data_IF_307344638129
#
_entry.id   IF_307344638129
#
_cell.length_a   1.000
_cell.length_b   1.000
_cell.length_c   1.000
_cell.angle_alpha   90.00
_cell.angle_beta   90.00
_cell.angle_gamma   90.00
#
_symmetry.space_group_name_H-M   'P 1'
#
loop_
_entity.id
_entity.type
_entity.pdbx_description
1 polymer ?
#
# COMPACT_ATOMS: atom_id res chain seq x y z
N UNK A 1 7.99 -6.68 32.29
CA UNK A 1 8.90 -5.62 32.09
C UNK A 1 9.12 -5.54 30.92
N UNK A 2 8.46 -4.56 30.46
CA UNK A 2 8.98 -4.07 28.64
C UNK A 2 9.52 -3.10 28.56
N UNK A 3 10.87 -3.83 28.04
CA UNK A 3 11.44 -2.64 27.42
C UNK A 3 11.36 -1.72 26.22
N UNK A 4 10.17 -0.93 25.96
CA UNK A 4 9.87 0.02 24.55
C UNK A 4 11.01 1.05 24.90
N UNK A 5 11.98 0.22 23.82
CA UNK A 5 13.04 0.67 23.04
C UNK A 5 12.69 2.23 22.67
N UNK A 6 13.05 3.32 22.86
CA UNK A 6 12.32 4.71 22.67
C UNK A 6 12.11 4.56 20.94
N UNK A 7 11.22 4.71 20.10
CA UNK A 7 11.65 5.08 18.60
C UNK A 7 12.03 6.33 18.29
N UNK A 8 13.78 5.42 17.76
CA UNK A 8 14.34 6.97 17.54
C UNK A 8 13.62 7.97 16.69
N UNK A 9 13.20 7.85 15.36
CA UNK A 9 12.04 8.70 14.72
C UNK A 9 12.69 9.00 13.38
N UNK A 10 12.31 9.51 12.81
CA UNK A 10 13.08 9.76 11.41
C UNK A 10 14.15 11.10 11.41
N UNK A 11 15.38 11.11 11.44
CA UNK A 11 15.90 11.83 11.59
C UNK A 11 17.24 12.02 10.49
N UNK A 12 17.99 13.56 10.53
CA UNK A 12 18.77 13.96 8.73
C UNK A 12 17.75 15.44 8.22
N UNK A 13 18.51 15.61 8.03
CA UNK A 13 18.21 17.57 7.63
C UNK A 13 17.29 17.47 6.58
N UNK A 14 16.45 16.18 5.82
CA UNK A 14 15.69 16.27 4.36
C UNK A 14 13.81 16.41 5.17
N UNK A 15 14.21 15.32 7.04
CA UNK A 15 13.22 15.29 7.59
C UNK A 15 12.45 16.82 8.45
N UNK A 16 14.10 17.29 8.81
CA UNK A 16 14.14 18.17 9.74
C UNK A 16 13.67 19.17 8.69
N UNK A 17 13.74 19.47 7.43
CA UNK A 17 13.44 20.46 6.46
C UNK A 17 11.83 20.49 6.32
N UNK A 18 11.47 19.32 5.91
CA UNK A 18 9.89 18.53 6.13
C UNK A 18 9.07 19.43 7.36
N UNK A 19 9.54 18.92 8.42
CA UNK A 19 9.18 19.27 9.41
C UNK A 19 8.63 20.81 9.77
N UNK A 20 9.93 21.66 9.67
CA UNK A 20 10.25 23.29 9.24
C UNK A 20 8.97 23.37 8.46
N UNK A 21 9.01 22.58 7.27
CA UNK A 21 7.76 23.53 6.44
C UNK A 21 6.67 23.40 6.83
N UNK A 22 6.18 22.47 7.27
CA UNK A 22 4.87 21.79 8.33
C UNK A 22 4.60 22.78 9.13
N UNK A 23 5.40 22.91 10.20
CA UNK A 23 5.32 23.74 11.46
C UNK A 23 4.85 25.48 10.88
N UNK A 24 5.29 25.72 9.20
CA UNK A 24 4.58 27.33 8.84
C UNK A 24 3.61 27.03 8.05
N UNK A 25 3.33 25.56 7.78
CA UNK A 25 2.11 25.71 6.91
C UNK A 25 0.95 26.72 7.41
N UNK A 26 -0.19 27.06 6.63
CA UNK A 26 -0.93 28.03 6.87
C UNK A 26 -2.46 27.25 6.34
N UNK A 27 -3.36 26.64 7.07
CA UNK A 27 -4.60 26.02 6.53
C UNK A 27 -5.19 27.59 5.72
N UNK A 28 -5.62 28.60 6.21
CA UNK A 28 -5.73 29.65 5.66
C UNK A 28 -5.28 30.57 4.43
N UNK A 29 -4.19 29.58 4.38
CA UNK A 29 -3.63 30.23 3.15
C UNK A 29 -3.89 30.60 1.47
N UNK A 30 -4.09 31.13 0.35
CA UNK A 30 -4.95 31.26 -0.73
C UNK A 30 -4.06 29.73 -1.54
N UNK A 31 -3.20 28.87 -1.03
CA UNK A 31 -2.54 27.87 -1.51
C UNK A 31 -2.19 26.75 -0.73
N UNK A 32 -2.78 26.70 0.57
CA UNK A 32 -2.66 25.46 1.35
C UNK A 32 -2.98 24.14 0.77
N UNK A 33 -3.70 24.18 0.23
CA UNK A 33 -3.57 22.66 -0.75
C UNK A 33 -2.28 22.06 -1.27
N UNK A 34 -2.29 22.93 -2.26
CA UNK A 34 -0.88 22.55 -2.79
C UNK A 34 0.81 22.69 -2.30
N UNK A 35 0.51 23.84 -1.47
CA UNK A 35 1.76 23.73 -0.63
C UNK A 35 1.98 22.37 0.64
N UNK A 36 0.58 22.07 1.27
CA UNK A 36 0.60 20.51 1.53
C UNK A 36 1.21 19.14 0.80
N UNK A 37 0.38 19.34 -0.47
CA UNK A 37 0.94 18.77 -1.34
C UNK A 37 2.33 18.34 -1.61
N UNK A 38 3.56 19.58 -1.55
CA UNK A 38 5.38 19.59 -1.61
C UNK A 38 5.64 19.33 -0.41
N UNK A 39 4.53 19.76 0.73
CA UNK A 39 5.49 19.28 2.17
C UNK A 39 5.14 17.73 2.02
N UNK A 40 3.95 17.05 1.57
CA UNK A 40 3.96 15.16 1.83
C UNK A 40 5.37 14.95 0.46
N UNK A 41 5.03 15.49 -0.76
CA UNK A 41 6.06 14.83 -1.52
C UNK A 41 7.54 15.10 -0.94
N UNK A 42 7.82 16.31 -0.30
CA UNK A 42 9.36 15.98 0.72
C UNK A 42 9.16 14.91 1.92
N UNK A 43 8.46 14.81 2.79
CA UNK A 43 8.63 13.88 3.44
C UNK A 43 8.36 12.57 2.64
N UNK A 44 8.01 12.08 1.33
CA UNK A 44 7.51 10.47 0.89
C UNK A 44 9.36 10.88 0.09
N UNK A 45 9.78 11.82 -0.40
CA UNK A 45 11.20 12.04 -0.74
C UNK A 45 12.14 11.41 0.37
N UNK A 46 11.86 11.98 1.51
CA UNK A 46 12.74 12.12 3.01
C UNK A 46 12.81 10.15 3.42
N UNK A 47 11.77 9.76 3.11
CA UNK A 47 11.52 8.24 2.69
C UNK A 47 11.76 7.57 2.36
N UNK A 48 12.09 7.60 1.04
CA UNK A 48 12.93 6.87 -0.31
C UNK A 48 14.46 6.81 0.05
N UNK A 49 14.64 8.58 0.43
CA UNK A 49 16.28 8.14 0.21
C UNK A 49 16.73 7.38 2.08
N UNK A 50 15.98 7.77 2.82
CA UNK A 50 16.03 6.98 4.35
C UNK A 50 16.29 5.71 3.67
N UNK A 51 15.42 4.95 3.45
CA UNK A 51 15.12 2.97 3.31
C UNK A 51 16.21 2.94 1.73
N UNK A 52 16.57 4.00 0.88
CA UNK A 52 17.72 3.18 -0.36
C UNK A 52 19.02 3.33 0.60
N UNK A 53 19.26 4.32 1.86
CA UNK A 53 20.61 4.58 2.50
C UNK A 53 20.47 3.24 3.94
N UNK A 54 19.49 2.68 4.20
CA UNK A 54 19.10 1.85 5.41
C UNK A 54 17.83 1.13 5.13
N UNK A 55 17.70 -0.32 4.60
CA UNK A 55 16.63 -0.67 3.88
C UNK A 55 16.33 -1.56 5.45
N UNK A 56 16.10 -1.10 6.18
CA UNK A 56 16.09 -1.98 7.76
C UNK A 56 15.52 -0.70 8.38
N UNK A 57 15.51 0.30 8.16
CA UNK A 57 14.48 2.02 8.89
C UNK A 57 13.80 1.59 9.13
N UNK A 58 13.29 1.70 10.58
CA UNK A 58 12.02 1.35 10.91
C UNK A 58 11.26 0.57 10.45
N UNK A 59 12.26 -1.00 10.73
CA UNK A 59 11.91 -2.10 10.17
C UNK A 59 10.34 -2.23 9.10
N UNK A 60 10.33 -1.02 8.11
CA UNK A 60 9.10 -1.10 7.20
C UNK A 60 9.12 -2.10 5.47
N UNK A 61 9.99 -1.77 5.51
CA UNK A 61 10.63 -2.87 4.48
C UNK A 61 10.12 -4.89 5.00
N UNK A 62 10.76 -5.06 6.20
CA UNK A 62 10.23 -6.11 6.48
C UNK A 62 8.58 -6.53 7.15
N UNK A 63 8.54 -5.50 7.39
CA UNK A 63 6.53 -5.50 8.07
C UNK A 63 6.03 -5.55 6.64
N UNK A 64 5.98 -4.58 5.78
CA UNK A 64 5.55 -4.15 4.30
C UNK A 64 5.46 -5.62 3.89
N UNK A 65 6.39 -6.15 3.81
CA UNK A 65 6.60 -7.69 2.96
C UNK A 65 5.69 -8.70 4.09
N UNK A 66 5.76 -8.70 4.90
CA UNK A 66 5.10 -9.94 5.84
C UNK A 66 3.69 -9.59 5.83
N UNK A 67 3.01 -8.13 5.40
CA UNK A 67 2.05 -7.81 5.66
C UNK A 67 1.06 -8.18 4.38
N UNK A 68 2.04 -7.83 3.35
CA UNK A 68 1.40 -8.42 1.71
C UNK A 68 1.40 -9.70 1.36
N UNK A 69 2.23 -10.49 2.47
CA UNK A 69 2.34 -11.88 2.00
C UNK A 69 0.45 -12.49 2.34
N UNK A 70 1.01 -11.85 3.64
CA UNK A 70 -0.71 -12.26 4.42
C UNK A 70 -2.03 -11.51 3.63
N UNK A 71 -2.24 -10.64 3.16
CA UNK A 71 -2.97 -10.22 2.29
C UNK A 71 -3.04 -11.22 1.15
N UNK A 72 -1.84 -11.47 0.58
CA UNK A 72 -1.72 -12.24 -0.70
C UNK A 72 -2.94 -13.81 -0.42
N UNK A 73 -2.22 -14.38 0.62
CA UNK A 73 -3.11 -15.30 1.21
C UNK A 73 -4.70 -15.08 1.51
N UNK A 74 -5.03 -13.89 2.16
CA UNK A 74 -6.66 -13.83 2.54
C UNK A 74 -7.23 -13.22 1.83
N UNK A 75 -6.81 -13.12 0.18
CA UNK A 75 -7.44 -12.93 -1.09
C UNK A 75 -8.36 -14.07 -1.47
N UNK A 76 -7.83 -15.11 -1.63
CA UNK A 76 -8.09 -16.37 -2.05
C UNK A 76 -9.87 -16.91 -1.23
N UNK A 77 -9.27 -16.77 0.17
CA UNK A 77 -10.58 -16.96 1.14
C UNK A 77 -11.79 -15.88 1.04
N UNK A 78 -11.12 -14.42 0.54
CA UNK A 78 -12.46 -13.67 0.44
C UNK A 78 -12.75 -13.44 -0.91
N UNK A 79 -12.28 -14.11 -2.14
CA UNK A 79 -12.91 -14.51 -3.22
C UNK A 79 -13.73 -15.79 -3.02
N UNK A 80 -13.77 -16.36 -1.96
CA UNK A 80 -15.27 -17.47 -1.95
C UNK A 80 -16.27 -17.14 -0.50
N UNK A 81 -15.27 -16.67 0.74
CA UNK A 81 -16.51 -16.24 1.49
C UNK A 81 -16.59 -14.92 1.49
N UNK A 82 -16.25 -13.74 1.13
CA UNK A 82 -16.73 -12.80 1.36
C UNK A 82 -16.72 -11.85 2.66
N UNK A 83 -17.18 -11.09 3.00
CA UNK A 83 -17.86 -10.72 4.61
C UNK A 83 -19.36 -10.28 4.78
N UNK A 84 -19.51 -9.74 6.04
CA UNK A 84 -21.03 -9.87 6.19
C UNK A 84 -21.37 -8.64 6.33
N UNK A 85 -20.23 -7.62 6.50
CA UNK A 85 -20.05 -6.12 6.26
C UNK A 85 -19.00 -5.80 6.45
N UNK A 86 -18.57 -4.45 6.11
CA UNK A 86 -17.61 -3.83 5.99
C UNK A 86 -16.79 -3.75 7.54
N UNK A 87 -17.72 -3.66 8.47
CA UNK A 87 -16.98 -3.55 9.78
C UNK A 87 -15.80 -5.05 9.65
N UNK A 88 -16.92 -5.81 9.38
CA UNK A 88 -16.64 -7.46 9.91
C UNK A 88 -15.20 -7.12 8.84
N UNK A 89 -15.25 -7.19 7.34
CA UNK A 89 -14.05 -6.98 6.41
C UNK A 89 -12.97 -6.73 7.35
N UNK A 90 -12.96 -5.47 7.72
CA UNK A 90 -11.93 -4.51 8.34
C UNK A 90 -11.55 -5.07 9.51
N UNK A 91 -12.26 -5.57 10.04
CA UNK A 91 -11.93 -6.63 11.41
C UNK A 91 -11.00 -7.50 11.08
N UNK A 92 -11.00 -8.49 10.27
CA UNK A 92 -10.89 -9.73 9.81
C UNK A 92 -9.67 -9.41 9.02
N UNK A 93 -9.53 -7.79 7.98
CA UNK A 93 -8.14 -8.03 7.44
C UNK A 93 -7.40 -7.65 8.25
N UNK A 94 -7.91 -6.67 9.24
CA UNK A 94 -7.16 -6.00 10.71
C UNK A 94 -6.25 -7.07 11.54
N UNK A 95 -7.02 -8.20 11.43
CA UNK A 95 -6.73 -9.32 12.18
C UNK A 95 -5.74 -10.14 11.44
N UNK A 96 -5.94 -11.07 10.11
CA UNK A 96 -4.96 -11.39 9.04
C UNK A 96 -3.38 -10.76 8.72
N UNK A 97 -3.91 -9.50 8.67
CA UNK A 97 -2.62 -8.88 7.84
C UNK A 97 -2.28 -7.42 8.42
N UNK A 98 -2.41 -7.61 9.61
CA UNK A 98 -2.46 -6.50 10.67
C UNK A 98 -1.23 -7.31 11.58
N UNK A 99 -1.00 -7.86 11.87
CA UNK A 99 0.11 -8.59 12.89
C UNK A 99 0.52 -8.65 14.00
N UNK A 100 1.44 -8.99 14.49
CA UNK A 100 1.47 -9.09 16.43
C UNK A 100 2.33 -7.97 16.28
N UNK A 101 2.76 -7.15 15.88
CA UNK A 101 4.00 -6.28 15.84
C UNK A 101 3.54 -4.69 16.72
N UNK A 102 4.51 -4.35 17.27
CA UNK A 102 4.17 -3.42 18.31
C UNK A 102 4.88 -2.00 17.86
N UNK A 103 5.48 -2.31 16.69
CA UNK A 103 5.95 -0.69 15.71
C UNK A 103 5.30 0.22 15.23
N UNK A 104 5.86 1.48 14.61
CA UNK A 104 5.46 2.56 13.80
C UNK A 104 4.88 1.53 12.67
N UNK A 105 5.52 0.99 11.90
CA UNK A 105 4.88 0.58 10.74
C UNK A 105 4.02 -0.97 11.19
N UNK A 106 3.64 -1.74 11.77
CA UNK A 106 2.63 -2.47 12.22
C UNK A 106 1.33 -1.93 12.38
N UNK A 107 1.30 -0.31 13.07
CA UNK A 107 0.37 0.75 13.26
C UNK A 107 -0.03 0.98 11.68
N UNK A 108 0.85 1.69 10.95
CA UNK A 108 0.49 2.11 9.33
C UNK A 108 0.23 0.32 8.66
N UNK A 109 0.28 -0.15 8.89
CA UNK A 109 -0.42 -1.80 8.18
C UNK A 109 -1.84 -1.96 8.84
N UNK A 110 -1.74 -1.61 9.85
CA UNK A 110 -3.51 -1.91 10.15
C UNK A 110 -4.88 -0.79 9.85
N UNK A 111 -3.65 0.62 10.13
CA UNK A 111 -4.53 1.64 9.28
C UNK A 111 -4.59 1.58 7.86
N UNK A 112 -3.44 1.23 6.83
CA UNK A 112 -3.49 0.65 5.84
C UNK A 112 -4.46 -0.10 5.31
N UNK A 113 -4.48 -1.03 5.82
CA UNK A 113 -5.47 -1.97 5.76
C UNK A 113 -6.81 -1.41 5.85
N UNK A 114 -7.51 -0.57 6.91
CA UNK A 114 -8.86 -0.01 6.87
C UNK A 114 -9.24 0.93 5.88
N UNK A 115 -7.95 1.92 5.67
CA UNK A 115 -7.80 2.43 4.50
C UNK A 115 -8.10 2.31 3.21
N UNK A 116 -7.73 1.02 2.61
CA UNK A 116 -7.66 -0.06 1.71
C UNK A 116 -9.27 -0.11 1.17
N UNK A 117 -9.82 -0.72 2.70
CA UNK A 117 -11.00 -1.27 2.44
C UNK A 117 -12.22 -0.47 1.93
N UNK A 118 -11.72 1.09 2.42
CA UNK A 118 -12.36 2.15 2.50
C UNK A 118 -12.26 3.04 1.19
N UNK A 119 -11.32 2.66 0.77
CA UNK A 119 -10.66 3.12 -0.70
C UNK A 119 -11.49 2.50 -2.23
N UNK A 120 -11.12 0.92 -1.82
CA UNK A 120 -11.61 -0.16 -2.65
C UNK A 120 -13.37 0.29 -3.06
N UNK A 121 -14.37 -0.03 -1.11
CA UNK A 121 -15.56 0.47 -0.92
C UNK A 121 -15.96 1.31 -2.35
N UNK A 122 -15.35 2.97 -1.87
CA UNK A 122 -15.67 4.17 -2.74
C UNK A 122 -15.28 3.87 -4.33
N UNK A 123 -14.63 2.79 -4.68
CA UNK A 123 -14.40 2.52 -6.41
C UNK A 123 -15.28 1.78 -6.72
N UNK A 124 -15.67 0.41 -6.00
CA UNK A 124 -16.60 -0.28 -6.14
C UNK A 124 -17.63 -0.89 -5.33
N UNK A 125 -19.17 -0.21 -5.57
CA UNK A 125 -20.21 0.11 -4.87
C UNK A 125 -20.59 -1.40 -5.03
N UNK A 126 -20.47 -1.91 -6.05
CA UNK A 126 -20.91 -3.22 -5.81
C UNK A 126 -20.04 -4.24 -4.92
N UNK A 127 -19.34 -3.92 -4.39
CA UNK A 127 -19.01 -4.25 -3.05
C UNK A 127 -20.01 -4.52 -1.95
N UNK A 128 -20.58 -3.41 -1.87
CA UNK A 128 -22.06 -3.27 -0.93
C UNK A 128 -22.80 -3.93 -0.93
N UNK A 129 -23.47 -4.16 -2.30
CA UNK A 129 -24.49 -5.61 -2.94
C UNK A 129 -23.97 -6.53 -2.53
N UNK A 130 -22.55 -6.68 -2.64
CA UNK A 130 -22.04 -8.44 -2.37
C UNK A 130 -22.07 -8.94 -1.11
N UNK A 131 -21.92 -7.79 0.33
CA UNK A 131 -22.27 -8.20 1.58
C UNK A 131 -23.58 -7.67 1.96
N UNK A 132 -24.26 -6.93 1.02
CA UNK A 132 -25.83 -7.26 1.82
C UNK A 132 -26.28 -8.42 1.46
N UNK A 133 -25.82 -9.04 0.19
CA UNK A 133 -26.21 -10.47 -0.35
C UNK A 133 -25.49 -11.71 0.89
N UNK A 134 -25.24 -10.97 1.51
CA UNK A 134 -24.58 -11.78 2.20
C UNK A 134 -23.70 -13.38 2.48
N UNK A 135 -24.33 -14.32 2.66
CA UNK A 135 -23.90 -15.94 3.15
C UNK A 135 -24.13 -16.09 2.01
N UNK A 136 -25.84 -15.88 1.08
CA UNK A 136 -25.92 -16.46 -0.40
C UNK A 136 -25.46 -15.76 -1.38
N UNK A 137 -24.97 -14.58 -1.22
CA UNK A 137 -24.13 -14.11 -2.56
C UNK A 137 -23.30 -14.29 -3.00
N UNK A 138 -22.51 -15.62 -2.42
CA UNK A 138 -20.82 -15.67 -2.83
C UNK A 138 -19.65 -14.66 -2.42
N UNK A 139 -18.65 -15.07 -2.60
CA UNK A 139 -17.27 -14.02 -2.16
C UNK A 139 -17.33 -12.83 -3.43
N UNK A 140 -16.18 -12.25 -3.05
CA UNK A 140 -16.08 -11.02 -3.58
C UNK A 140 -14.93 -11.68 -5.33
N UNK A 141 -15.10 -10.52 -6.02
CA UNK A 141 -15.30 -10.77 -7.56
C UNK A 141 -13.17 -10.42 -7.24
N UNK A 142 -12.75 -10.62 -7.96
CA UNK A 142 -10.69 -10.92 -8.23
C UNK A 142 -10.40 -9.59 -8.71
N UNK A 143 -11.43 -8.85 -9.24
CA UNK A 143 -10.68 -7.40 -9.59
C UNK A 143 -10.72 -6.58 -8.66
N UNK A 144 -12.00 -7.02 -7.33
CA UNK A 144 -11.91 -5.68 -6.53
C UNK A 144 -10.84 -6.46 -5.32
N UNK A 145 -10.34 -7.42 -5.32
CA UNK A 145 -9.48 -7.81 -4.74
C UNK A 145 -7.96 -7.93 -5.09
N UNK A 146 -7.90 -7.22 -6.81
CA UNK A 146 -6.38 -6.98 -7.24
C UNK A 146 -6.33 -5.41 -6.28
N UNK A 147 -7.83 -5.07 -6.78
CA UNK A 147 -7.48 -2.99 -6.56
C UNK A 147 -7.07 -3.45 -4.90
N UNK A 148 -7.85 -3.93 -3.98
CA UNK A 148 -7.57 -3.87 -2.56
C UNK A 148 -5.91 -4.21 -2.72
N UNK A 149 -4.78 -5.39 -3.12
CA UNK A 149 -3.95 -5.44 -3.09
C UNK A 149 -3.28 -4.43 -2.82
N UNK A 150 -3.48 -3.67 -4.42
CA UNK A 150 -2.69 -2.54 -5.31
C UNK A 150 -2.76 -1.36 -3.81
N UNK A 151 -4.16 -1.07 -3.80
CA UNK A 151 -4.53 0.19 -3.13
C UNK A 151 -4.01 0.36 -1.18
N UNK A 152 -3.81 -1.27 -0.71
CA UNK A 152 -3.01 -1.57 0.73
C UNK A 152 -1.51 -1.40 0.40
N UNK A 153 -0.84 -1.25 0.18
CA UNK A 153 0.56 -0.90 -0.48
C UNK A 153 0.49 0.72 -0.98
N UNK A 154 -0.49 1.18 -0.90
CA UNK A 154 -0.75 2.85 -1.23
C UNK A 154 -0.32 3.78 0.25
N UNK A 155 -1.80 2.52 0.49
CA UNK A 155 -2.28 3.10 1.78
C UNK A 155 -1.80 3.06 3.19
N UNK A 156 -0.70 1.73 3.31
CA UNK A 156 0.29 1.86 4.28
C UNK A 156 1.04 2.83 4.33
N UNK A 157 2.04 3.43 3.21
CA UNK A 157 3.18 4.34 3.14
C UNK A 157 2.48 5.63 3.15
N UNK A 158 1.35 5.57 3.16
CA UNK A 158 0.36 7.35 3.59
C UNK A 158 0.54 7.02 4.69
N UNK A 159 -0.20 5.93 5.56
CA UNK A 159 -0.66 6.16 7.01
C UNK A 159 0.87 5.89 7.90
N UNK A 160 2.20 5.04 6.89
CA UNK A 160 3.12 5.42 7.72
C UNK A 160 3.67 6.95 7.54
N UNK A 161 3.62 7.42 6.77
CA UNK A 161 4.22 9.14 6.58
C UNK A 161 3.05 10.02 7.56
N UNK A 162 2.13 9.74 7.78
CA UNK A 162 1.01 10.77 8.50
C UNK A 162 1.49 10.03 10.35
N UNK A 163 1.74 9.17 10.14
CA UNK A 163 2.28 8.75 11.82
C UNK A 163 3.50 9.35 12.04
N UNK A 164 4.35 9.66 10.82
CA UNK A 164 5.51 10.16 11.04
C UNK A 164 5.72 11.47 11.36
N UNK A 165 4.42 12.19 10.64
CA UNK A 165 3.90 13.50 10.05
C UNK A 165 3.30 13.93 12.06
N UNK A 166 2.86 13.19 12.49
CA UNK A 166 1.97 13.41 13.84
C UNK A 166 3.25 13.51 15.26
N UNK A 167 4.11 12.68 14.95
CA UNK A 167 5.19 12.54 15.45
C UNK A 167 6.45 13.51 15.87
N UNK A 168 6.55 14.15 14.87
CA UNK A 168 7.38 15.11 14.22
C UNK A 168 6.70 16.32 14.69
N UNK A 169 5.60 16.54 14.33
CA UNK A 169 4.42 17.37 15.12
C UNK A 169 4.57 18.11 16.94
N UNK A 170 4.23 16.42 17.52
CA UNK A 170 4.37 16.73 18.59
C UNK A 170 5.44 17.09 19.48
N UNK A 171 7.05 17.04 18.94
CA UNK A 171 7.73 17.36 19.34
C UNK A 171 8.26 18.76 18.85
N UNK A 172 8.11 19.16 17.91
CA UNK A 172 8.07 20.66 17.56
C UNK A 172 7.42 21.47 18.01
N UNK A 173 5.87 21.61 17.98
CA UNK A 173 4.76 21.96 18.85
C UNK A 173 3.78 21.29 19.97
N UNK A 174 4.06 21.36 20.92
CA UNK A 174 3.23 20.73 21.52
C UNK A 174 2.03 20.99 22.19
N UNK A 175 0.95 22.06 21.08
CA UNK A 175 -0.26 23.20 21.04
C UNK A 175 -0.98 23.00 19.76
N UNK A 176 -0.11 22.30 18.76
CA UNK A 176 -0.94 22.32 17.44
C UNK A 176 -1.67 20.66 17.45
N UNK A 177 -2.94 20.89 18.12
CA UNK A 177 -3.79 19.58 17.66
C UNK A 177 -4.21 19.76 16.37
N UNK A 178 -4.14 18.70 15.52
CA UNK A 178 -4.98 18.28 14.17
C UNK A 178 -3.65 19.77 12.77
N UNK A 179 -2.92 18.47 12.35
CA UNK A 179 -2.10 18.92 10.96
C UNK A 179 -2.42 18.54 9.78
N UNK A 180 -3.40 17.63 10.11
CA UNK A 180 -3.58 16.78 8.87
C UNK A 180 -5.04 16.41 9.15
N UNK A 181 -6.10 16.96 9.62
CA UNK A 181 -7.23 16.97 10.18
C UNK A 181 -8.28 15.61 8.98
N UNK A 182 -8.18 15.85 7.77
CA UNK A 182 -8.49 15.15 6.64
C UNK A 182 -7.87 14.28 6.00
N UNK A 183 -6.53 13.82 6.67
CA UNK A 183 -5.83 12.20 6.27
C UNK A 183 -4.97 12.80 4.80
N UNK A 184 -5.46 14.12 4.40
CA UNK A 184 -4.48 14.78 3.11
C UNK A 184 -3.33 14.65 2.94
N UNK A 185 -2.60 14.24 3.56
CA UNK A 185 -1.16 13.98 3.91
C UNK A 185 -1.27 12.29 3.51
N UNK A 186 -1.61 11.56 3.56
CA UNK A 186 -2.17 9.76 3.80
C UNK A 186 -2.39 9.62 2.38
N UNK A 187 -4.04 10.39 2.13
CA UNK A 187 -4.60 10.46 1.00
C UNK A 187 -3.64 10.98 -0.95
N UNK A 188 -2.95 12.10 -0.20
CA UNK A 188 -1.68 12.34 -1.53
C UNK A 188 -0.61 11.69 -1.68
N UNK A 189 -0.18 10.84 -0.57
CA UNK A 189 1.02 9.62 -0.65
C UNK A 189 0.40 8.64 -1.59
N UNK A 190 -0.95 7.95 -1.05
CA UNK A 190 -1.77 7.02 -1.83
C UNK A 190 -1.78 6.83 -2.89
N UNK A 191 -2.05 8.39 -3.48
CA UNK A 191 -2.41 8.49 -5.11
C UNK A 191 -1.28 8.87 -5.77
N UNK A 192 0.08 9.09 -5.21
CA UNK A 192 1.12 8.98 -5.92
C UNK A 192 1.71 7.98 -6.17
N UNK A 193 1.48 6.65 -5.08
CA UNK A 193 2.41 5.24 -5.29
C UNK A 193 1.37 4.56 -5.50
N UNK A 194 0.16 4.35 -5.79
CA UNK A 194 -0.63 3.18 -5.91
C UNK A 194 -0.71 2.95 -7.95
N UNK A 195 -0.30 3.47 -8.53
CA UNK A 195 0.06 3.39 -9.81
C UNK A 195 0.97 2.45 -10.14
N UNK A 196 2.53 2.25 -9.09
CA UNK A 196 3.68 1.90 -9.20
C UNK A 196 3.32 0.16 -8.27
N UNK A 197 2.21 0.35 -7.93
CA UNK A 197 1.86 -1.19 -7.60
C UNK A 197 1.77 -1.94 -8.25
N UNK A 198 2.11 -3.37 -8.77
CA UNK A 198 1.67 -4.11 -10.01
C UNK A 198 0.56 -4.82 -9.48
N UNK A 199 -0.42 -4.37 -10.45
CA UNK A 199 -1.70 -5.66 -10.04
C UNK A 199 -1.45 -6.75 -10.84
N UNK A 200 -1.93 -7.79 -9.22
CA UNK A 200 -2.03 -9.12 -9.70
C UNK A 200 -3.30 -9.73 -11.13
N UNK A 201 -3.81 -9.32 -11.08
CA UNK A 201 -5.20 -9.15 -12.12
C UNK A 201 -4.46 -8.60 -13.52
N UNK A 202 -3.97 -8.35 -13.97
CA UNK A 202 -3.07 -7.84 -15.07
C UNK A 202 -1.88 -8.64 -15.76
N UNK A 203 -1.15 -8.85 -14.11
CA UNK A 203 0.49 -9.36 -14.23
C UNK A 203 -0.43 -10.88 -14.35
N UNK A 204 -1.13 -11.65 -13.80
CA UNK A 204 -2.41 -12.91 -14.60
C UNK A 204 -2.75 -12.81 -16.12
N UNK A 205 -3.12 -11.48 -16.89
CA UNK A 205 -3.82 -11.54 -17.89
C UNK A 205 -2.19 -11.55 -18.72
N UNK A 206 -1.74 -10.72 -18.39
CA UNK A 206 -0.07 -11.09 -19.05
C UNK A 206 0.69 -12.51 -19.67
N UNK A 207 0.65 -12.83 -18.33
CA UNK A 207 1.30 -14.32 -18.48
C UNK A 207 0.50 -15.21 -19.28
N UNK A 208 -0.95 -14.74 -19.07
CA UNK A 208 -2.18 -16.11 -19.58
C UNK A 208 -1.91 -15.43 -21.31
N UNK A 209 -1.81 -14.47 -21.88
CA UNK A 209 -1.30 -13.78 -23.54
C UNK A 209 -0.32 -14.37 -23.69
N UNK A 210 0.97 -14.37 -22.60
CA UNK A 210 2.29 -14.75 -23.37
C UNK A 210 1.77 -16.48 -23.60
N UNK A 211 1.37 -17.31 -22.61
CA UNK A 211 1.27 -18.92 -22.52
C UNK A 211 0.74 -19.04 -23.95
N UNK A 212 -0.66 -18.69 -24.26
CA UNK A 212 -1.62 -18.49 -25.16
C UNK A 212 -0.39 -18.28 -27.01
N UNK A 213 -0.01 -16.91 -27.08
CA UNK A 213 1.24 -16.57 -27.43
C UNK A 213 1.74 -17.87 -27.75
N UNK A 214 2.68 -18.29 -27.08
CA UNK A 214 3.78 -19.85 -26.70
C UNK A 214 2.94 -20.87 -27.23
N UNK A 215 1.79 -21.06 -27.01
CA UNK A 215 0.94 -22.54 -27.30
C UNK A 215 0.41 -22.65 -28.38
N UNK A 216 -0.07 -20.96 -29.20
CA UNK A 216 0.05 -21.24 -30.31
C UNK A 216 0.76 -21.28 -31.32
N UNK A 217 2.37 -21.44 -30.40
CA UNK A 217 3.70 -21.86 -31.73
C UNK A 217 3.84 -22.95 -31.25
N UNK A 218 3.35 -23.63 -30.27
CA UNK A 218 3.47 -25.06 -30.33
C UNK A 218 3.08 -26.33 -29.97
N UNK A 219 1.57 -26.00 -29.86
CA UNK A 219 0.65 -26.99 -30.16
C UNK A 219 1.00 -28.51 -29.41
N UNK A 220 0.12 -28.87 -27.82
CA UNK A 220 0.12 -30.09 -27.39
C UNK A 220 0.40 -30.03 -25.68
N UNK A 221 -0.90 -30.04 -25.06
CA UNK A 221 -0.99 -30.36 -23.67
C UNK A 221 -0.40 -29.84 -22.82
N UNK A 222 -1.78 -29.13 -22.10
CA UNK A 222 -1.60 -30.16 -20.49
C UNK A 222 -1.83 -28.50 -19.28
N UNK A 223 -3.22 -28.40 -19.06
CA UNK A 223 -3.99 -27.97 -18.12
C UNK A 223 -4.02 -26.55 -18.12
N UNK A 224 -4.78 -26.14 -18.32
CA UNK A 224 -5.77 -24.37 -17.98
C UNK A 224 -5.65 -24.72 -16.15
N UNK A 225 -5.56 -23.99 -15.59
CA UNK A 225 -4.82 -24.22 -14.02
C UNK A 225 -5.79 -23.13 -14.25
N UNK A 226 -7.40 -22.51 -13.41
CA UNK A 226 -8.66 -22.08 -13.43
C UNK A 226 -7.54 -20.81 -12.49
N UNK A 227 -7.68 -20.01 -13.51
CA UNK A 227 -6.85 -18.71 -12.88
C UNK A 227 -7.36 -17.74 -11.25
N UNK A 228 -8.38 -18.39 -11.36
CA UNK A 228 -9.12 -17.93 -9.37
C UNK A 228 -7.89 -18.89 -8.29
N UNK A 229 -7.15 -20.01 -8.38
CA UNK A 229 -6.68 -20.59 -7.50
C UNK A 229 -5.45 -20.29 -8.19
N UNK A 230 -4.55 -19.68 -8.91
CA UNK A 230 -3.58 -18.75 -9.41
C UNK A 230 -3.29 -17.33 -8.32
N UNK A 231 -4.15 -16.60 -8.58
CA UNK A 231 -3.99 -15.24 -8.18
C UNK A 231 -3.63 -14.80 -7.16
N UNK A 232 -3.75 -15.80 -5.99
CA UNK A 232 -3.36 -15.56 -4.42
C UNK A 232 -1.66 -16.07 -4.64
N UNK A 233 -1.15 -16.81 -5.56
CA UNK A 233 -0.04 -17.03 -5.36
C UNK A 233 0.60 -16.23 -6.39
N UNK A 234 0.46 -15.92 -7.77
CA UNK A 234 0.96 -14.20 -8.02
C UNK A 234 0.80 -13.14 -7.70
N UNK A 235 0.06 -12.66 -6.45
CA UNK A 235 -0.41 -11.80 -5.74
C UNK A 235 1.04 -11.70 -4.39
N UNK A 236 1.36 -12.71 -3.75
CA UNK A 236 2.40 -13.19 -2.95
C UNK A 236 3.50 -13.21 -3.49
N UNK A 237 3.75 -13.42 -4.92
CA UNK A 237 5.42 -13.48 -5.71
C UNK A 237 5.25 -11.95 -6.43
N UNK A 238 4.27 -11.15 -5.88
CA UNK A 238 4.46 -9.91 -6.70
C UNK A 238 4.90 -8.91 -5.07
N UNK A 239 4.72 -9.47 -4.04
CA UNK A 239 4.96 -8.93 -2.86
C UNK A 239 6.57 -8.02 -2.54
N UNK A 240 7.40 -8.87 -2.70
CA UNK A 240 8.74 -7.74 -2.93
C UNK A 240 9.22 -6.69 -3.88
N UNK A 241 8.62 -6.90 -4.93
CA UNK A 241 7.96 -5.71 -6.28
C UNK A 241 7.32 -4.50 -5.97
N UNK A 242 5.60 -5.24 -5.15
CA UNK A 242 4.80 -4.31 -4.58
C UNK A 242 5.47 -2.95 -3.73
N UNK A 243 6.32 -3.60 -2.67
CA UNK A 243 6.83 -3.17 -1.38
C UNK A 243 8.38 -2.14 -1.70
N UNK A 244 8.92 -2.78 -3.02
CA UNK A 244 10.19 -2.19 -3.07
C UNK A 244 10.20 -0.72 -4.44
N UNK A 245 8.76 -0.89 -4.98
CA UNK A 245 8.46 0.36 -5.53
C UNK A 245 8.11 1.15 -4.64
N UNK A 246 6.80 0.77 -3.50
CA UNK A 246 6.32 2.10 -2.69
C UNK A 246 7.38 2.67 -1.96
N UNK A 247 7.95 1.93 -1.76
CA UNK A 247 8.97 2.27 -0.31
C UNK A 247 10.11 3.20 -1.43
N UNK A 248 10.44 2.87 -2.47
CA UNK A 248 11.66 3.94 -3.59
C UNK A 248 12.88 3.00 -3.80
N UNK A 249 12.65 1.66 -3.58
CA UNK A 249 14.18 1.13 -3.44
C UNK A 249 14.26 0.75 -4.77
N UNK A 250 12.93 0.32 -5.40
CA UNK A 250 13.30 0.02 -7.08
C UNK A 250 12.71 1.10 -8.26
N UNK A 251 13.47 1.87 -8.35
CA UNK A 251 13.12 2.96 -9.71
C UNK A 251 13.40 1.96 -10.74
N UNK A 252 12.06 1.69 -11.60
CA UNK A 252 12.60 1.24 -12.67
C UNK A 252 13.27 2.25 -13.55
N UNK A 253 14.48 2.46 -13.71
CA UNK A 253 15.25 2.73 -15.34
C UNK A 253 14.37 2.26 -16.08
N UNK A 254 14.08 3.31 -17.10
CA UNK A 254 12.72 3.01 -18.31
C UNK A 254 14.47 2.56 -19.04
N UNK A 255 15.01 1.40 -18.72
CA UNK A 255 16.25 1.53 -20.20
C UNK A 255 15.40 0.77 -21.41
N UNK A 256 14.89 2.46 -22.58
CA UNK A 256 14.46 1.72 -23.66
C UNK A 256 16.31 1.13 -24.21
N UNK A 257 15.65 0.23 -25.03
CA UNK A 257 16.64 -0.34 -25.74
C UNK A 257 16.48 0.55 -26.99
N UNK A 258 17.52 1.23 -27.43
CA UNK A 258 17.72 1.41 -28.88
C UNK A 258 19.64 0.93 -28.53
N UNK A 259 19.95 -0.24 -28.84
CA UNK A 259 20.96 -1.06 -29.29
C UNK A 259 20.39 -0.64 -30.64
N UNK A 260 20.27 0.51 -31.60
CA UNK A 260 20.80 0.39 -32.75
C UNK A 260 21.53 1.04 -33.24
N UNK A 261 23.05 1.11 -33.25
CA UNK A 261 23.83 2.36 -33.93
C UNK A 261 25.06 1.65 -34.84
N UNK A 262 24.82 1.53 -35.97
CA UNK A 262 26.25 1.78 -36.61
C UNK A 262 26.25 0.46 -37.23
#
# INVERSE_FOLDING_TARGET
MGTSTRWKGPSGDRWSSAARRLARWREDSRNADQRLEEIAADYLRALHETLRADRSAFGLYDTACAAGERLAGALGSLAVEGAESADVLVARLVSEVGGDGGMLADAAVRRGVAAAVRDVRDRHPELDDAMDAGATGGGFAWDILCDLYQVFFADMVGEFLRSVVAEHVKLAVPVLVATDPESRIADWVAEKVVDLVPNPCEESAEATDLAQAVDTAQSLVGAAQEPAATLPKIAESLVPRAVGKVLGLITEEITGEEGAAA
#
